data_IF_858989421577
#
_entry.id   IF_858989421577
#
_cell.length_a   1.000
_cell.length_b   1.000
_cell.length_c   1.000
_cell.angle_alpha   90.00
_cell.angle_beta   90.00
_cell.angle_gamma   90.00
#
_symmetry.space_group_name_H-M   'P 1'
#
loop_
_entity.id
_entity.type
_entity.pdbx_description
1 polymer ?
#
# COMPACT_ATOMS: atom_id res chain seq x y z
N UNK A 1 5.60 3.27 8.27
CA UNK A 1 5.45 3.94 6.53
C UNK A 1 5.02 5.02 6.43
N UNK A 2 6.11 6.25 5.84
CA UNK A 2 5.72 7.87 6.05
C UNK A 2 5.35 7.74 4.54
N UNK A 3 3.77 8.28 4.93
CA UNK A 3 2.96 8.76 3.62
C UNK A 3 3.17 9.93 3.42
N UNK A 4 3.34 10.35 2.23
CA UNK A 4 3.15 12.15 2.01
C UNK A 4 1.70 12.15 1.61
N UNK A 5 1.36 13.53 2.63
CA UNK A 5 -0.10 14.34 2.65
C UNK A 5 -0.28 15.14 1.50
N UNK A 6 0.91 15.72 0.64
CA UNK A 6 0.62 16.78 -0.70
C UNK A 6 2.00 16.27 -1.81
N UNK A 7 1.57 16.76 -2.61
CA UNK A 7 3.05 16.86 -3.74
C UNK A 7 4.04 17.25 -3.78
N UNK A 8 3.38 18.54 -3.09
CA UNK A 8 4.56 19.59 -2.27
C UNK A 8 5.42 18.83 -0.99
N UNK A 9 4.82 18.27 -0.41
CA UNK A 9 6.05 17.30 0.46
C UNK A 9 6.92 16.90 0.13
N UNK A 10 6.95 16.51 -1.51
CA UNK A 10 8.28 16.37 -2.66
C UNK A 10 9.21 16.97 -2.45
N UNK A 11 10.79 16.83 -2.54
CA UNK A 11 11.51 17.65 -2.90
C UNK A 11 12.04 17.73 -3.99
N UNK A 12 12.41 18.99 -4.57
CA UNK A 12 12.67 19.55 -5.88
C UNK A 12 12.75 18.78 -6.80
N UNK A 13 14.14 17.79 -6.69
CA UNK A 13 14.52 17.20 -7.14
C UNK A 13 14.13 15.40 -7.25
N UNK A 14 13.35 14.97 -6.10
CA UNK A 14 12.78 13.87 -5.78
C UNK A 14 12.09 13.33 -7.37
N UNK A 15 12.74 11.67 -7.87
CA UNK A 15 12.29 11.71 -9.02
C UNK A 15 11.35 11.06 -9.40
N UNK A 16 10.63 11.19 -8.04
CA UNK A 16 8.93 11.39 -8.56
C UNK A 16 7.98 12.27 -9.07
N UNK A 17 8.93 13.06 -8.76
CA UNK A 17 8.30 14.24 -9.66
C UNK A 17 7.82 14.13 -10.69
N UNK A 18 8.72 13.46 -11.20
CA UNK A 18 8.37 13.07 -12.69
C UNK A 18 7.48 11.63 -13.20
N UNK A 19 7.00 11.25 -11.96
CA UNK A 19 5.87 10.05 -12.64
C UNK A 19 4.61 10.79 -12.78
N UNK A 20 3.69 9.94 -13.68
CA UNK A 20 2.41 10.27 -13.81
C UNK A 20 1.76 9.85 -12.64
N UNK A 21 1.78 9.10 -11.63
CA UNK A 21 1.55 8.83 -10.40
C UNK A 21 1.08 9.84 -9.68
N UNK A 22 2.57 10.57 -9.75
CA UNK A 22 2.41 11.60 -8.56
C UNK A 22 2.11 13.13 -9.15
N UNK A 23 1.64 12.84 -10.06
CA UNK A 23 1.37 14.40 -10.54
C UNK A 23 0.14 15.23 -10.02
N UNK A 24 0.18 16.11 -9.88
CA UNK A 24 -1.26 17.20 -8.95
C UNK A 24 -2.81 16.79 -9.44
N UNK A 25 -2.59 16.15 -10.91
CA UNK A 25 -4.13 15.40 -10.93
C UNK A 25 -4.83 14.45 -10.29
N UNK A 26 -3.42 13.32 -10.11
CA UNK A 26 -3.27 11.74 -9.85
C UNK A 26 -3.27 12.27 -8.26
N UNK A 27 -2.49 12.71 -7.46
CA UNK A 27 -2.15 12.75 -6.12
C UNK A 27 -3.25 12.46 -5.43
N UNK A 28 -4.35 13.23 -5.62
CA UNK A 28 -5.76 13.74 -4.55
C UNK A 28 -6.33 11.92 -4.94
N UNK A 29 -6.33 11.19 -5.90
CA UNK A 29 -7.10 10.04 -5.87
C UNK A 29 -5.99 9.04 -5.55
N UNK A 30 -4.44 9.11 -5.32
CA UNK A 30 -3.91 7.90 -4.38
C UNK A 30 -4.36 8.46 -3.32
N UNK A 31 -4.00 9.30 -2.66
CA UNK A 31 -4.55 9.39 -0.98
C UNK A 31 -5.91 8.73 -1.07
N UNK A 32 -7.43 8.54 -1.55
CA UNK A 32 -8.29 8.17 -1.40
C UNK A 32 -7.95 6.21 -0.74
N UNK A 33 -7.07 6.24 -2.12
CA UNK A 33 -6.35 4.72 -2.00
C UNK A 33 -6.07 4.54 -0.69
N UNK A 34 -5.04 5.53 -0.24
CA UNK A 34 -3.96 5.61 1.07
C UNK A 34 -5.19 4.88 2.27
N UNK A 35 -6.13 6.54 2.16
CA UNK A 35 -7.20 6.28 3.42
C UNK A 35 -7.78 5.29 3.57
N UNK A 36 -8.36 4.55 2.71
CA UNK A 36 -8.92 3.15 2.18
C UNK A 36 -8.45 2.25 2.68
N UNK A 37 -7.12 2.33 2.72
CA UNK A 37 -6.61 0.80 2.75
C UNK A 37 -5.62 0.99 4.42
N UNK A 38 -5.63 2.36 4.68
CA UNK A 38 -5.06 2.72 6.58
C UNK A 38 -6.53 1.73 7.43
N UNK A 39 -7.94 2.92 6.47
CA UNK A 39 -8.96 2.43 7.85
C UNK A 39 -9.67 0.63 7.68
N UNK A 40 -8.99 0.03 6.38
CA UNK A 40 -9.09 -1.53 6.83
C UNK A 40 -7.91 -1.94 7.45
N UNK A 41 -6.70 -1.65 7.41
CA UNK A 41 -5.43 -1.92 8.46
C UNK A 41 -5.68 -1.69 9.79
N UNK A 42 -6.46 -0.59 10.29
CA UNK A 42 -7.23 -0.45 11.37
C UNK A 42 -7.80 -1.44 12.51
N UNK A 43 -8.92 -1.78 11.57
CA UNK A 43 -9.94 -3.32 11.28
C UNK A 43 -9.33 -4.67 11.89
N UNK A 44 -8.34 -4.53 11.44
CA UNK A 44 -6.91 -5.63 11.99
C UNK A 44 -5.87 -5.37 13.01
N UNK A 45 -5.73 -3.98 13.48
CA UNK A 45 -4.56 -3.66 13.97
C UNK A 45 -2.95 -4.10 13.69
N UNK A 46 -2.80 -4.00 12.31
CA UNK A 46 -1.93 -3.81 11.23
C UNK A 46 -1.81 -3.00 10.84
N UNK A 47 -0.28 -2.42 9.90
CA UNK A 47 0.08 -1.46 9.20
C UNK A 47 -0.77 -1.23 7.87
N UNK A 48 -0.77 -0.58 6.76
CA UNK A 48 -1.15 -0.62 5.92
C UNK A 48 -0.37 -1.55 5.12
N UNK A 49 1.42 -1.29 5.07
CA UNK A 49 2.11 -2.15 4.44
C UNK A 49 1.76 -3.82 4.80
N UNK A 50 1.49 -3.85 6.17
CA UNK A 50 1.28 -5.46 6.21
C UNK A 50 -0.21 -5.98 5.79
N UNK A 51 -0.66 -5.57 5.59
CA UNK A 51 -2.55 -5.47 4.75
C UNK A 51 -2.58 -5.54 3.20
N UNK A 52 -1.40 -4.85 2.15
CA UNK A 52 -1.53 -4.75 1.47
C UNK A 52 -0.56 -6.21 1.19
N UNK A 53 0.71 -6.35 1.77
CA UNK A 53 1.42 -7.67 1.72
C UNK A 53 0.58 -9.06 1.51
N UNK A 54 -0.60 -9.02 2.58
CA UNK A 54 -1.14 -10.01 2.83
C UNK A 54 -2.47 -10.30 2.02
N UNK A 55 -2.95 -8.99 1.27
CA UNK A 55 -3.62 -9.34 -0.18
C UNK A 55 -2.83 -9.36 -0.86
N UNK A 56 -1.77 -9.32 -1.68
CA UNK A 56 -1.00 -9.83 -2.58
C UNK A 56 -0.71 -11.17 -2.38
N UNK A 57 -0.52 -11.61 -1.58
CA UNK A 57 -0.25 -12.95 -1.46
C UNK A 57 -1.33 -13.94 -1.32
N UNK A 58 -2.67 -13.26 -0.85
CA UNK A 58 -3.87 -13.81 -0.79
C UNK A 58 -4.72 -14.10 -2.43
N UNK A 59 -4.69 -12.84 -3.26
CA UNK A 59 -4.78 -12.89 -4.69
C UNK A 59 -3.80 -13.53 -5.66
N UNK A 60 -3.03 -13.68 -4.83
CA UNK A 60 -2.01 -14.87 -5.92
C UNK A 60 -0.77 -15.61 -4.93
N UNK A 61 -1.32 -17.13 -4.67
CA UNK A 61 -1.15 -17.90 -3.73
C UNK A 61 0.60 -18.46 -4.16
N UNK A 62 1.22 -18.35 -5.77
CA UNK A 62 2.06 -18.89 -6.07
C UNK A 62 3.11 -17.64 -5.89
N UNK A 63 3.46 -16.40 -5.40
CA UNK A 63 3.62 -15.46 -6.01
C UNK A 63 5.02 -15.40 -4.58
N UNK A 64 5.82 -14.57 -5.02
CA UNK A 64 6.61 -14.50 -4.04
C UNK A 64 6.87 -13.10 -3.77
N UNK A 65 6.51 -12.44 -2.36
CA UNK A 65 6.21 -10.59 -2.90
C UNK A 65 8.15 -10.63 -2.17
N UNK A 66 8.58 -9.13 -2.84
CA UNK A 66 10.12 -9.55 -2.32
C UNK A 66 10.20 -7.82 -1.94
N UNK A 67 9.64 -7.23 -0.50
CA UNK A 67 9.60 -5.89 0.09
C UNK A 67 10.89 -5.72 0.21
N UNK A 68 11.38 -4.48 -0.23
CA UNK A 68 12.80 -3.51 0.09
C UNK A 68 12.55 -3.58 1.36
N UNK A 69 13.60 -3.31 2.56
CA UNK A 69 13.73 -3.30 3.80
C UNK A 69 14.99 -2.93 4.00
N UNK A 70 14.86 -1.55 4.70
CA UNK A 70 16.51 -0.92 5.23
C UNK A 70 16.62 -1.18 6.39
N UNK A 71 15.97 -2.24 7.35
CA UNK A 71 16.26 -2.48 8.82
C UNK A 71 15.45 -3.90 8.98
N UNK A 72 16.12 -4.33 9.67
CA UNK A 72 15.32 -6.21 10.20
C UNK A 72 14.75 -6.08 11.21
N UNK A 73 13.64 -4.95 11.60
CA UNK A 73 12.16 -5.12 12.16
C UNK A 73 11.31 -4.79 10.93
N UNK A 74 11.99 -3.96 10.24
CA UNK A 74 10.39 -3.71 8.90
C UNK A 74 11.12 -5.27 8.03
N UNK A 75 11.59 -6.00 8.31
CA UNK A 75 11.96 -6.94 7.25
C UNK A 75 11.20 -7.95 8.18
N UNK A 76 11.06 -8.39 9.33
CA UNK A 76 10.25 -9.03 9.99
C UNK A 76 8.86 -8.82 9.81
N UNK A 77 8.45 -7.38 10.03
CA UNK A 77 7.16 -6.84 10.12
C UNK A 77 6.74 -7.69 8.60
N UNK A 78 7.30 -7.14 7.69
CA UNK A 78 6.88 -7.56 6.31
C UNK A 78 6.68 -8.97 6.16
N UNK A 79 7.94 -9.93 6.63
CA UNK A 79 7.79 -11.60 6.52
C UNK A 79 6.49 -12.03 7.32
N UNK A 80 5.82 -11.16 8.74
CA UNK A 80 4.90 -11.49 9.16
C UNK A 80 3.39 -11.13 8.73
N UNK A 81 3.29 -10.67 7.54
CA UNK A 81 2.20 -10.51 6.43
C UNK A 81 1.69 -11.87 6.04
N UNK A 82 2.20 -13.18 5.89
CA UNK A 82 1.62 -13.78 5.29
C UNK A 82 0.71 -14.57 6.91
N UNK A 83 1.19 -14.23 8.13
CA UNK A 83 -0.12 -14.43 9.31
C UNK A 83 -1.41 -13.87 8.88
N UNK A 84 -1.39 -12.43 8.27
CA UNK A 84 -2.59 -12.24 8.16
C UNK A 84 -3.53 -12.69 7.38
N UNK A 85 -4.76 -13.06 7.59
CA UNK A 85 -5.78 -13.38 7.13
C UNK A 85 -6.85 -12.17 6.83
N UNK A 86 -7.26 -11.64 5.31
CA UNK A 86 -7.75 -10.67 5.37
C UNK A 86 -9.08 -11.84 4.95
N UNK A 87 -10.52 -10.88 5.51
CA UNK A 87 -11.57 -11.61 5.41
C UNK A 87 -12.03 -11.15 3.72
N UNK A 88 -13.31 -12.01 2.98
CA UNK A 88 -13.36 -11.95 1.29
C UNK A 88 -13.91 -10.59 1.15
N UNK A 89 -14.73 -10.06 2.42
CA UNK A 89 -15.11 -8.73 2.08
C UNK A 89 -13.87 -7.39 1.92
N UNK A 90 -13.23 -7.75 2.26
CA UNK A 90 -12.07 -7.00 2.28
C UNK A 90 -10.44 -6.97 1.50
N UNK A 91 -10.51 -8.47 1.02
CA UNK A 91 -10.03 -8.69 -0.08
C UNK A 91 -10.47 -8.13 -1.32
N UNK A 92 -12.07 -8.03 -1.58
CA UNK A 92 -12.44 -7.67 -2.94
C UNK A 92 -13.03 -5.96 -2.69
N UNK A 93 -12.89 -5.51 -1.77
CA UNK A 93 -12.59 -3.94 -1.44
C UNK A 93 -11.34 -3.68 -2.05
N UNK A 94 -10.45 -3.94 -1.88
CA UNK A 94 -8.54 -3.90 -1.98
C UNK A 94 -8.63 -3.58 -3.75
N UNK A 95 -9.09 -5.17 -3.93
CA UNK A 95 -9.03 -5.62 -5.49
C UNK A 95 -9.64 -4.23 -6.47
N UNK A 96 -10.98 -3.84 -5.78
CA UNK A 96 -11.66 -2.44 -6.70
C UNK A 96 -10.82 -1.36 -6.30
N UNK A 97 -10.39 -1.00 -5.02
CA UNK A 97 -9.66 0.41 -4.93
C UNK A 97 -8.66 0.22 -6.19
N UNK A 98 -7.72 -0.87 -5.99
CA UNK A 98 -6.50 -1.43 -7.11
C UNK A 98 -7.02 -0.80 -8.47
N UNK A 99 -7.70 -1.33 -9.20
CA UNK A 99 -8.40 -1.28 -10.41
C UNK A 99 -8.95 0.30 -10.50
N UNK A 100 -9.92 0.71 -9.64
CA UNK A 100 -10.17 2.50 -9.94
C UNK A 100 -8.51 3.22 -9.71
N UNK A 101 -8.15 3.16 -9.08
CA UNK A 101 -6.73 3.72 -9.03
C UNK A 101 -5.49 3.52 -9.95
N UNK A 102 -6.09 2.78 -11.39
CA UNK A 102 -4.98 2.82 -12.31
C UNK A 102 -4.98 4.82 -12.78
N UNK A 103 -3.58 4.81 -13.28
CA UNK A 103 -3.16 5.91 -13.38
C UNK A 103 -2.19 5.43 -14.70
#
# INVERSE_FOLDING_TARGET
MITRKSRADLEKDDFRMMLPRWSEENFPGNLVVVDKIHAIAEKYGQTPSRVTLAWILSEHPTWFAIPDSRTIARLEANARAVDLRLVPENLEEIRKLSEDASV
#
